data_IF_792651722858
#
_entry.id   IF_792651722858
#
_cell.length_a   1.000
_cell.length_b   1.000
_cell.length_c   1.000
_cell.angle_alpha   90.00
_cell.angle_beta   90.00
_cell.angle_gamma   90.00
#
_symmetry.space_group_name_H-M   'P 1'
#
loop_
_entity.id
_entity.type
_entity.pdbx_description
1 polymer ?
#
# COMPACT_ATOMS: atom_id res chain seq x y z
N UNK A 1 -7.15 21.01 19.43
CA UNK A 1 -6.39 20.53 18.70
C UNK A 1 -5.28 20.55 17.88
N UNK A 2 -4.21 19.74 18.23
CA UNK A 2 -2.55 20.43 17.97
C UNK A 2 -2.37 21.05 16.74
N UNK A 3 -2.20 22.02 16.78
CA UNK A 3 -2.02 22.67 15.05
C UNK A 3 -0.66 22.13 14.78
N UNK A 4 -0.63 21.25 13.76
CA UNK A 4 0.49 20.56 13.23
C UNK A 4 1.09 21.91 12.31
N UNK A 5 2.53 22.22 12.19
CA UNK A 5 3.44 22.79 11.73
C UNK A 5 4.91 22.16 10.87
N UNK A 6 5.36 21.55 11.89
CA UNK A 6 6.49 20.41 11.97
C UNK A 6 6.44 19.20 11.62
N UNK A 7 7.11 19.03 10.93
CA UNK A 7 6.87 17.22 10.55
C UNK A 7 8.31 17.07 9.77
N UNK A 8 8.88 15.61 10.78
CA UNK A 8 10.12 15.20 10.46
C UNK A 8 10.05 13.62 9.68
N UNK A 9 10.42 14.09 8.50
CA UNK A 9 10.88 12.58 7.40
C UNK A 9 11.93 12.14 7.60
N UNK A 10 11.48 10.46 8.50
CA UNK A 10 12.81 9.72 8.22
C UNK A 10 13.12 8.64 7.15
N UNK A 11 14.31 8.90 6.50
CA UNK A 11 14.55 8.03 5.40
C UNK A 11 14.12 8.94 3.76
N UNK A 12 15.03 9.53 3.09
CA UNK A 12 14.83 9.83 2.00
C UNK A 12 15.13 9.31 0.54
N UNK A 13 14.62 7.89 1.09
CA UNK A 13 13.91 6.92 -0.39
C UNK A 13 13.12 7.63 -1.26
N UNK A 14 12.84 6.71 -2.11
CA UNK A 14 11.43 7.01 -2.96
C UNK A 14 10.56 7.46 -2.43
N UNK A 15 9.92 6.33 -1.20
CA UNK A 15 8.52 7.05 -0.37
C UNK A 15 9.09 8.25 -0.06
N UNK A 16 10.28 8.29 1.19
CA UNK A 16 10.75 9.33 2.23
C UNK A 16 10.72 11.27 0.90
N UNK A 17 11.59 10.78 -0.30
CA UNK A 17 11.41 12.60 -0.78
C UNK A 17 10.18 13.06 -1.11
N UNK A 18 9.03 11.91 -1.40
CA UNK A 18 7.90 11.93 -2.05
C UNK A 18 7.09 12.81 -0.96
N UNK A 19 6.78 12.14 0.38
CA UNK A 19 6.23 12.41 1.53
C UNK A 19 6.87 14.26 2.03
N UNK A 20 7.77 14.18 1.75
CA UNK A 20 8.45 15.73 2.30
C UNK A 20 7.98 16.32 1.33
N UNK A 21 7.99 16.01 -0.35
CA UNK A 21 7.42 17.02 -0.99
C UNK A 21 6.20 17.48 -0.92
N UNK A 22 5.08 16.48 -0.88
CA UNK A 22 3.51 16.52 -0.13
C UNK A 22 3.43 17.33 0.84
N UNK A 23 4.10 17.08 1.96
CA UNK A 23 4.07 17.88 3.10
C UNK A 23 4.38 19.81 2.90
N UNK A 24 5.41 19.60 2.20
CA UNK A 24 5.90 20.86 2.42
C UNK A 24 4.48 21.65 1.21
N UNK A 25 4.20 21.12 0.17
CA UNK A 25 3.32 21.58 -1.01
C UNK A 25 1.85 22.10 -0.16
N UNK A 26 1.68 21.30 0.99
CA UNK A 26 0.39 21.82 1.71
C UNK A 26 0.61 22.68 2.89
N UNK A 27 2.28 23.01 2.83
CA UNK A 27 2.87 24.42 3.56
C UNK A 27 3.36 24.07 5.19
N UNK A 28 3.83 22.82 5.51
CA UNK A 28 4.47 22.34 6.18
C UNK A 28 5.87 22.53 6.12
N UNK A 29 6.50 22.94 7.36
CA UNK A 29 7.86 23.29 7.79
C UNK A 29 8.17 21.26 7.84
N UNK A 30 9.20 20.70 6.69
CA UNK A 30 9.62 19.49 6.95
C UNK A 30 10.90 19.51 6.85
N UNK A 31 11.50 18.33 7.92
CA UNK A 31 12.88 17.48 8.02
C UNK A 31 12.72 16.66 7.54
N UNK A 32 14.19 16.79 6.35
CA UNK A 32 14.31 15.43 5.74
C UNK A 32 15.48 14.66 6.70
N UNK A 33 15.53 13.31 7.23
CA UNK A 33 16.64 12.84 7.67
C UNK A 33 17.16 12.17 6.63
N UNK A 34 18.23 11.68 6.87
CA UNK A 34 18.97 10.50 6.46
C UNK A 34 19.69 10.31 7.09
N UNK A 35 20.86 9.00 7.13
CA UNK A 35 21.94 8.47 7.96
C UNK A 35 23.38 9.27 6.94
N UNK A 36 22.82 9.34 6.22
CA UNK A 36 24.02 10.09 5.35
C UNK A 36 24.06 11.80 4.19
N UNK A 37 24.62 12.32 4.14
CA UNK A 37 24.32 13.45 3.58
C UNK A 37 24.27 13.55 1.71
N UNK A 38 24.75 12.37 1.61
CA UNK A 38 24.83 11.73 0.25
C UNK A 38 23.48 11.37 -0.39
N UNK A 39 22.63 10.85 0.79
CA UNK A 39 21.38 11.01 0.35
C UNK A 39 20.38 11.35 0.43
N UNK A 40 20.03 12.37 1.48
CA UNK A 40 19.51 13.78 1.43
C UNK A 40 19.85 14.69 -0.24
N UNK A 41 21.34 15.08 -0.35
CA UNK A 41 21.20 15.70 -1.57
C UNK A 41 20.79 15.21 -2.53
N UNK A 42 21.01 13.70 -2.83
CA UNK A 42 20.27 13.06 -4.11
C UNK A 42 18.35 13.05 -3.92
N UNK A 43 18.06 13.09 -2.70
CA UNK A 43 16.61 13.26 -2.77
C UNK A 43 15.94 14.90 -2.81
N UNK A 44 16.99 15.76 -2.57
CA UNK A 44 16.82 16.94 -2.78
C UNK A 44 16.65 17.48 -4.06
N UNK A 45 17.74 16.98 -5.20
CA UNK A 45 17.91 17.17 -6.40
C UNK A 45 16.36 16.56 -7.23
N UNK A 46 16.01 15.14 -6.12
CA UNK A 46 14.56 14.97 -7.02
C UNK A 46 13.36 15.50 -6.88
N UNK A 47 13.06 16.25 -5.39
CA UNK A 47 12.18 17.11 -5.37
C UNK A 47 12.04 18.05 -6.08
N UNK A 48 13.31 19.08 -6.18
CA UNK A 48 13.92 20.37 -7.35
C UNK A 48 13.36 20.03 -8.76
N UNK A 49 13.79 18.89 -9.09
CA UNK A 49 12.99 18.16 -10.68
C UNK A 49 12.20 18.10 -10.74
N UNK A 50 11.18 17.33 -9.77
CA UNK A 50 9.22 16.99 -9.46
C UNK A 50 9.13 18.59 -9.57
N UNK A 51 9.31 19.69 -8.81
CA UNK A 51 8.77 21.00 -8.50
C UNK A 51 8.91 21.68 -9.70
N UNK A 52 10.36 21.48 -10.21
CA UNK A 52 10.31 22.45 -11.38
C UNK A 52 9.63 21.94 -12.90
N UNK A 53 9.59 20.16 -12.92
CA UNK A 53 8.62 20.02 -13.78
C UNK A 53 7.28 20.36 -13.83
N UNK A 54 6.65 20.17 -12.51
CA UNK A 54 5.19 20.73 -12.54
C UNK A 54 5.19 22.19 -12.71
N UNK A 55 5.93 23.51 -12.39
CA UNK A 55 6.19 24.33 -12.55
C UNK A 55 6.50 24.65 -14.10
N UNK A 56 7.13 23.75 -15.13
CA UNK A 56 7.39 23.54 -16.66
C UNK A 56 5.74 23.45 -17.33
N UNK A 57 4.84 22.78 -16.64
CA UNK A 57 3.90 21.96 -16.56
C UNK A 57 2.55 23.24 -16.74
N UNK A 58 3.15 24.45 -16.18
CA UNK A 58 2.11 25.20 -15.66
C UNK A 58 0.98 25.21 -14.38
N UNK A 59 1.88 23.53 -13.42
CA UNK A 59 0.54 23.37 -12.31
C UNK A 59 0.65 24.47 -11.32
N UNK A 60 1.87 25.08 -11.21
CA UNK A 60 2.49 25.84 -10.09
C UNK A 60 3.03 27.14 -10.87
N UNK A 61 3.22 27.94 -10.11
CA UNK A 61 4.37 28.96 -10.41
C UNK A 61 5.72 28.39 -10.32
N UNK A 62 6.75 29.41 -10.79
CA UNK A 62 8.13 29.26 -10.00
C UNK A 62 8.33 29.24 -8.93
N UNK A 63 7.71 30.47 -8.43
CA UNK A 63 7.93 31.07 -7.26
C UNK A 63 7.40 30.10 -5.74
N UNK A 64 6.22 29.48 -6.33
CA UNK A 64 5.53 28.64 -5.59
C UNK A 64 6.35 27.45 -5.22
N UNK A 65 6.94 26.58 -6.57
CA UNK A 65 8.13 25.64 -6.43
C UNK A 65 9.10 26.10 -5.63
N UNK A 66 9.70 27.43 -5.31
CA UNK A 66 10.82 27.37 -5.10
C UNK A 66 10.80 27.17 -3.18
N UNK A 67 8.93 28.23 -3.22
CA UNK A 67 8.28 28.31 -1.75
C UNK A 67 8.35 26.85 -1.06
N UNK A 68 8.07 26.12 -1.33
CA UNK A 68 7.92 24.68 -1.28
C UNK A 68 9.43 23.77 -0.83
N UNK A 69 10.36 24.64 -1.87
CA UNK A 69 11.37 24.00 -2.00
C UNK A 69 12.06 24.36 -0.63
N UNK A 70 12.13 25.47 -0.45
CA UNK A 70 12.63 26.20 1.07
C UNK A 70 11.95 25.98 2.21
N UNK A 71 10.67 24.97 1.95
CA UNK A 71 10.06 24.66 3.48
C UNK A 71 11.07 22.80 3.97
N UNK A 72 11.63 22.31 2.99
CA UNK A 72 12.31 21.09 3.70
C UNK A 72 13.99 21.77 4.13
N UNK A 73 13.91 21.17 4.70
CA UNK A 73 15.54 21.39 5.36
C UNK A 73 16.06 19.68 5.20
N UNK A 74 17.18 19.36 4.80
CA UNK A 74 18.32 18.18 5.34
C UNK A 74 18.71 18.00 6.22
N UNK A 75 18.29 16.83 6.89
CA UNK A 75 19.20 16.96 8.35
C UNK A 75 20.16 15.82 8.67
N UNK A 76 20.98 15.63 9.04
CA UNK A 76 21.55 14.01 9.24
C UNK A 76 21.64 13.59 10.75
N UNK A 77 22.13 14.58 11.50
CA UNK A 77 22.05 14.40 12.89
C UNK A 77 20.42 14.15 13.46
N UNK A 78 20.29 13.32 14.04
CA UNK A 78 18.59 12.51 14.57
C UNK A 78 18.21 13.70 15.41
N UNK A 79 18.58 13.78 16.26
CA UNK A 79 18.10 14.64 17.76
C UNK A 79 18.06 15.68 17.22
N UNK A 80 18.87 16.59 16.41
CA UNK A 80 18.03 17.73 15.55
C UNK A 80 17.09 17.62 14.84
N UNK A 81 16.93 16.52 13.80
CA UNK A 81 15.94 16.66 13.09
C UNK A 81 14.12 16.01 13.78
N UNK A 82 14.63 16.11 15.08
CA UNK A 82 13.16 15.90 15.60
C UNK A 82 13.15 16.58 16.58
N UNK A 83 14.11 17.57 16.95
CA UNK A 83 13.88 18.71 17.98
C UNK A 83 12.84 19.47 18.39
N UNK A 84 11.84 19.94 17.06
CA UNK A 84 10.89 20.33 17.07
C UNK A 84 9.75 19.61 16.15
N UNK A 85 9.56 18.94 15.95
CA UNK A 85 8.91 17.93 15.70
C UNK A 85 7.64 17.56 15.78
N UNK A 86 6.41 17.19 15.48
CA UNK A 86 5.27 17.19 16.16
C UNK A 86 4.86 15.23 15.30
N UNK A 87 4.79 15.78 14.62
CA UNK A 87 5.21 14.73 14.19
C UNK A 87 6.22 13.77 12.85
N UNK A 88 6.34 12.80 13.36
CA UNK A 88 7.50 11.76 12.60
C UNK A 88 7.09 10.64 11.38
N UNK A 89 7.66 11.12 10.54
CA UNK A 89 7.01 9.57 9.53
C UNK A 89 8.38 8.90 8.68
N UNK A 90 8.36 7.40 9.72
CA UNK A 90 9.68 7.08 9.81
C UNK A 90 9.23 6.17 8.26
N UNK A 91 10.26 6.00 7.36
CA UNK A 91 10.54 5.34 6.03
C UNK A 91 11.96 5.26 5.59
N UNK A 92 12.15 4.20 6.26
CA UNK A 92 13.40 3.05 6.54
C UNK A 92 13.09 2.08 5.88
N UNK A 93 14.05 0.74 5.64
CA UNK A 93 14.13 -0.06 4.49
C UNK A 93 13.15 -0.80 5.72
N UNK A 94 11.97 -1.69 5.07
CA UNK A 94 10.98 -2.65 5.63
C UNK A 94 12.00 -3.98 6.21
N UNK A 95 12.61 -3.58 7.37
CA UNK A 95 13.05 -4.52 8.01
C UNK A 95 12.37 -4.14 9.37
N UNK A 96 12.03 -5.59 10.31
CA UNK A 96 11.14 -5.20 11.64
C UNK A 96 12.96 -4.65 12.87
N UNK A 97 13.52 -5.55 13.13
CA UNK A 97 14.34 -4.68 13.69
C UNK A 97 15.23 -3.92 13.41
N UNK A 98 15.31 -2.85 12.47
CA UNK A 98 16.05 -2.06 12.35
C UNK A 98 14.97 -0.68 12.50
N UNK A 99 13.15 -1.23 12.07
CA UNK A 99 12.53 -0.11 12.74
C UNK A 99 12.07 -0.05 14.50
N UNK A 100 12.65 -1.04 14.54
CA UNK A 100 12.54 -1.32 16.28
C UNK A 100 13.72 -0.52 16.83
N UNK A 101 14.95 -0.29 16.60
CA UNK A 101 15.97 0.25 16.95
C UNK A 101 15.94 1.52 16.37
N UNK A 102 15.40 2.19 15.59
CA UNK A 102 15.04 3.95 15.10
C UNK A 102 13.97 4.02 15.88
N UNK A 103 13.23 3.58 15.99
CA UNK A 103 12.28 3.93 16.95
C UNK A 103 12.47 3.78 18.70
N UNK A 104 13.38 2.94 19.33
CA UNK A 104 14.02 3.21 20.31
C UNK A 104 14.90 4.55 21.10
N UNK A 105 15.87 4.47 19.35
CA UNK A 105 16.28 5.56 19.62
C UNK A 105 15.86 7.36 19.57
N UNK A 106 14.50 6.94 18.48
CA UNK A 106 13.68 8.33 18.45
C UNK A 106 12.55 8.72 19.71
N UNK A 107 12.62 7.49 21.00
CA UNK A 107 11.68 7.29 21.91
C UNK A 107 12.84 8.30 22.98
N UNK A 108 13.97 8.05 22.77
CA UNK A 108 15.22 9.11 23.91
C UNK A 108 15.29 10.05 23.26
N UNK A 109 15.28 10.50 22.59
CA UNK A 109 15.88 12.26 21.95
C UNK A 109 14.30 13.39 21.47
N UNK A 110 13.73 12.70 21.06
CA UNK A 110 12.09 13.25 20.59
C UNK A 110 11.03 13.87 21.88
N UNK A 111 10.64 14.77 22.13
CA UNK A 111 10.16 15.50 23.12
C UNK A 111 9.09 14.58 23.08
N UNK A 112 8.46 14.69 24.48
CA UNK A 112 7.11 13.89 24.67
C UNK A 112 6.36 13.53 23.86
N UNK A 113 5.69 14.77 23.22
CA UNK A 113 4.96 14.87 22.72
C UNK A 113 4.58 14.83 20.95
N UNK A 114 5.49 14.21 20.56
CA UNK A 114 5.75 14.07 19.28
C UNK A 114 5.26 12.70 18.73
N UNK A 115 4.17 12.56 17.88
CA UNK A 115 3.22 11.79 17.34
C UNK A 115 4.28 11.20 16.76
N UNK A 116 4.54 9.42 16.87
CA UNK A 116 5.41 8.76 15.53
C UNK A 116 4.51 8.05 14.31
N UNK A 117 4.95 7.85 13.19
CA UNK A 117 3.97 7.45 12.36
C UNK A 117 5.26 6.15 11.33
N UNK A 118 4.63 5.05 11.24
CA UNK A 118 5.70 4.24 10.30
C UNK A 118 4.52 4.11 8.80
N UNK A 119 5.55 4.41 7.79
CA UNK A 119 5.14 3.94 6.30
C UNK A 119 4.99 2.58 6.23
N UNK A 120 5.32 1.59 7.30
CA UNK A 120 5.34 0.05 6.44
C UNK A 120 3.89 -0.27 5.64
N UNK A 121 4.53 -0.95 5.18
CA UNK A 121 3.27 -1.70 4.18
C UNK A 121 2.41 -3.14 4.60
N UNK A 122 3.43 -3.67 5.50
CA UNK A 122 3.37 -5.18 5.79
C UNK A 122 3.42 -5.25 7.56
N UNK A 123 4.45 -4.47 8.15
CA UNK A 123 4.88 -5.12 9.45
C UNK A 123 4.01 -4.54 10.80
N UNK A 124 3.74 -5.52 11.76
CA UNK A 124 2.48 -4.45 12.65
C UNK A 124 2.74 -3.74 13.19
N UNK A 125 2.30 -2.68 13.05
CA UNK A 125 2.17 -1.25 13.98
C UNK A 125 2.13 -1.52 15.37
N UNK A 126 1.48 -2.66 16.20
CA UNK A 126 1.27 -2.59 17.35
C UNK A 126 2.69 -3.39 17.79
N UNK A 127 3.30 -4.07 16.86
CA UNK A 127 4.86 -4.50 17.59
C UNK A 127 5.70 -3.53 17.41
N UNK A 128 5.98 -2.93 16.79
CA UNK A 128 6.62 -1.23 16.43
C UNK A 128 6.06 -0.46 17.46
N UNK A 129 5.22 -0.41 18.00
CA UNK A 129 4.73 0.47 18.70
C UNK A 129 4.72 0.22 20.37
N UNK A 130 4.91 -0.94 20.59
CA UNK A 130 5.37 -1.74 22.09
C UNK A 130 6.93 -1.27 22.51
N UNK A 131 7.84 -0.99 21.25
CA UNK A 131 8.83 -0.51 21.40
C UNK A 131 9.30 0.49 22.52
N UNK A 132 8.73 1.00 21.78
CA UNK A 132 8.31 2.98 22.71
C UNK A 132 7.57 2.88 24.05
N UNK A 133 7.99 4.16 24.57
CA UNK A 133 7.51 4.69 26.26
C UNK A 133 5.89 4.99 25.67
N UNK A 134 5.46 5.49 24.81
CA UNK A 134 4.30 5.99 24.33
C UNK A 134 3.93 5.18 23.47
N UNK A 135 3.09 3.88 23.58
CA UNK A 135 2.77 3.44 22.22
C UNK A 135 1.37 3.94 22.17
N UNK A 136 0.35 4.74 22.66
CA UNK A 136 -0.36 5.70 22.25
C UNK A 136 -0.15 7.03 21.49
N UNK A 137 0.59 7.43 20.94
CA UNK A 137 1.20 7.79 20.40
C UNK A 137 1.42 7.50 18.80
N UNK A 138 1.49 5.99 18.46
CA UNK A 138 2.29 5.57 17.46
C UNK A 138 1.28 5.12 16.63
N UNK A 139 1.49 5.71 15.06
CA UNK A 139 0.28 5.12 14.49
C UNK A 139 0.77 4.69 13.11
N UNK A 140 0.56 4.08 11.82
CA UNK A 140 0.95 3.50 10.58
C UNK A 140 0.09 4.14 9.59
N UNK A 141 1.08 5.13 8.70
CA UNK A 141 0.55 6.12 7.63
C UNK A 141 1.01 4.96 6.56
N UNK A 142 0.26 4.69 5.50
CA UNK A 142 0.77 3.65 4.76
C UNK A 142 0.55 4.50 3.50
N UNK A 143 1.59 5.44 2.75
CA UNK A 143 1.40 6.43 1.29
C UNK A 143 1.74 5.09 0.50
N UNK A 144 1.08 5.32 -0.68
CA UNK A 144 1.18 4.24 -1.92
C UNK A 144 2.26 5.11 -3.05
N UNK A 145 2.97 4.54 -3.75
CA UNK A 145 3.63 4.85 -4.52
C UNK A 145 3.58 5.52 -6.21
N UNK A 146 3.61 6.29 -6.75
CA UNK A 146 4.58 7.41 -5.84
C UNK A 146 3.58 8.71 -5.18
N UNK A 147 4.30 8.67 -4.03
CA UNK A 147 3.05 10.03 -3.09
C UNK A 147 2.65 10.81 -3.50
N UNK A 148 3.37 11.91 -4.53
CA UNK A 148 3.02 12.94 -5.40
C UNK A 148 1.77 12.61 -5.82
N UNK A 149 1.56 11.34 -6.90
CA UNK A 149 0.27 11.40 -7.39
C UNK A 149 -0.90 10.18 -6.85
N UNK A 150 -0.57 9.14 -6.26
CA UNK A 150 -1.52 8.53 -5.47
C UNK A 150 -2.60 9.14 -4.34
N UNK A 151 -3.68 9.32 -4.69
CA UNK A 151 -4.79 9.72 -4.03
C UNK A 151 -4.87 8.55 -2.46
N UNK A 152 -4.39 7.69 -2.18
CA UNK A 152 -4.96 6.98 -0.82
C UNK A 152 -4.20 7.14 -0.55
N UNK A 153 -3.97 7.03 1.26
CA UNK A 153 -3.35 7.06 2.37
C UNK A 153 -4.26 6.02 3.31
N UNK A 154 -3.26 4.88 3.54
CA UNK A 154 -3.97 4.13 4.76
C UNK A 154 -3.75 4.60 6.22
N UNK A 155 -4.54 4.41 7.04
CA UNK A 155 -4.02 4.99 8.28
C UNK A 155 -4.45 3.80 9.42
N UNK A 156 -3.63 3.59 9.77
CA UNK A 156 -3.68 2.14 10.57
C UNK A 156 -3.06 2.39 12.11
N UNK A 157 -4.25 2.35 13.10
CA UNK A 157 -3.89 2.21 14.61
C UNK A 157 -3.38 0.58 15.06
N UNK A 158 -2.49 0.95 15.95
CA UNK A 158 -1.52 -0.08 16.71
C UNK A 158 -3.10 -0.08 17.77
N UNK A 159 -3.03 -1.63 18.61
CA UNK A 159 -3.42 -1.79 19.56
C UNK A 159 -3.72 -0.67 21.08
N UNK A 160 -2.97 -0.05 21.50
CA UNK A 160 -2.66 1.40 21.82
C UNK A 160 -3.07 2.78 21.26
N UNK A 161 -2.71 2.75 20.24
CA UNK A 161 -3.17 4.41 19.73
C UNK A 161 -4.08 4.99 20.14
N UNK A 162 -4.04 6.78 20.64
CA UNK A 162 -5.19 7.11 21.12
C UNK A 162 -6.02 8.02 19.86
N UNK A 163 -7.49 7.91 20.29
CA UNK A 163 -8.47 8.53 19.18
C UNK A 163 -7.99 9.96 18.47
N UNK A 164 -7.04 10.58 19.70
CA UNK A 164 -6.60 11.82 19.09
C UNK A 164 -5.45 11.80 17.82
N UNK A 165 -4.86 10.76 18.48
CA UNK A 165 -3.92 10.82 17.41
C UNK A 165 -4.19 10.03 15.96
N UNK A 166 -5.19 9.20 16.06
CA UNK A 166 -6.07 8.59 14.77
C UNK A 166 -6.43 10.06 13.97
N UNK A 167 -7.43 10.93 14.74
CA UNK A 167 -8.08 11.99 13.91
C UNK A 167 -6.88 13.00 13.81
N UNK A 168 -5.67 12.92 14.04
CA UNK A 168 -4.80 14.08 13.97
C UNK A 168 -4.34 13.64 12.50
N UNK A 169 -4.19 12.48 12.17
CA UNK A 169 -3.34 11.85 11.37
C UNK A 169 -4.37 11.87 10.24
N UNK A 170 -5.50 11.58 10.11
CA UNK A 170 -6.16 11.64 9.30
C UNK A 170 -6.27 13.15 8.90
N UNK A 171 -6.56 13.95 9.66
CA UNK A 171 -6.48 15.66 9.49
C UNK A 171 -5.73 16.14 8.11
N UNK A 172 -4.22 15.25 8.68
CA UNK A 172 -2.99 15.62 8.12
C UNK A 172 -3.20 15.20 7.05
N UNK A 173 -3.38 13.81 6.95
CA UNK A 173 -4.08 13.42 5.21
C UNK A 173 -4.59 14.24 4.56
N UNK A 174 -5.82 14.62 4.98
CA UNK A 174 -6.60 15.52 4.17
C UNK A 174 -6.10 16.83 4.08
N UNK A 175 -5.24 17.25 4.77
CA UNK A 175 -4.34 18.70 4.49
C UNK A 175 -3.63 18.31 3.25
N UNK A 176 -3.03 17.59 3.32
CA UNK A 176 -1.92 17.11 2.33
C UNK A 176 -2.91 16.78 1.27
N UNK A 177 -4.13 16.99 0.62
CA UNK A 177 -4.77 16.68 -0.60
C UNK A 177 -4.71 15.34 -0.73
N UNK A 178 -4.70 14.81 0.15
CA UNK A 178 -5.22 12.75 0.16
C UNK A 178 -6.10 12.11 0.55
N UNK A 179 -6.79 11.14 0.34
CA UNK A 179 -7.89 10.44 1.09
C UNK A 179 -7.30 9.46 1.72
N UNK A 180 -8.06 9.62 3.22
CA UNK A 180 -7.59 8.62 3.96
C UNK A 180 -8.53 7.53 4.57
N UNK A 181 -8.15 5.57 4.72
CA UNK A 181 -8.84 5.55 4.65
C UNK A 181 -8.50 4.65 5.98
N UNK A 182 -9.47 4.26 7.22
CA UNK A 182 -8.90 3.66 8.26
C UNK A 182 -9.24 2.10 8.26
N UNK A 183 -8.08 1.45 8.68
CA UNK A 183 -7.61 0.04 8.83
C UNK A 183 -7.97 -0.29 10.33
N UNK A 184 -8.90 0.05 11.29
CA UNK A 184 -9.22 0.22 12.48
C UNK A 184 -8.95 -0.63 13.34
N UNK A 185 -8.25 -1.94 13.37
CA UNK A 185 -7.20 -2.94 13.48
C UNK A 185 -6.07 -3.17 12.63
N UNK A 186 -5.37 -3.36 13.96
CA UNK A 186 -3.65 -4.01 12.84
C UNK A 186 -3.65 -5.53 12.31
N UNK A 187 -3.73 -5.61 11.13
CA UNK A 187 -4.30 -7.16 10.35
C UNK A 187 -3.29 -7.21 9.28
N UNK A 188 -2.81 -8.14 8.98
CA UNK A 188 -1.88 -8.66 7.76
C UNK A 188 -2.42 -7.58 7.08
N UNK A 189 -1.30 -7.34 6.20
CA UNK A 189 -1.98 -6.96 4.59
C UNK A 189 -3.04 -5.45 4.57
N UNK A 190 -3.08 -5.06 6.07
CA UNK A 190 -4.07 -3.98 5.99
C UNK A 190 -5.35 -4.19 5.20
N UNK A 191 -5.90 -2.95 4.57
CA UNK A 191 -6.94 -3.22 3.67
C UNK A 191 -6.38 -3.59 2.23
N UNK A 192 -5.50 -2.61 1.62
CA UNK A 192 -5.06 -3.22 -0.05
C UNK A 192 -4.71 -4.08 0.02
N UNK A 193 -3.19 -4.04 0.72
CA UNK A 193 -2.23 -5.65 0.45
C UNK A 193 -3.22 -7.05 0.85
N UNK A 194 -4.59 -6.78 1.66
CA UNK A 194 -5.20 -8.03 2.14
C UNK A 194 -5.84 -8.37 1.00
N UNK A 195 -6.38 -7.11 -0.01
CA UNK A 195 -7.16 -7.45 -1.18
C UNK A 195 -6.55 -7.56 -2.56
N UNK A 196 -4.84 -7.13 -2.37
CA UNK A 196 -4.75 -7.56 -4.02
C UNK A 196 -3.37 -8.63 -3.66
N UNK A 197 -2.57 -8.98 -2.57
CA UNK A 197 -1.47 -9.98 -2.65
C UNK A 197 -2.10 -11.27 -2.98
N UNK A 198 -3.64 -12.00 -2.12
CA UNK A 198 -4.56 -13.40 -2.33
C UNK A 198 -4.51 -12.86 -3.81
N UNK A 199 -5.05 -11.91 -4.18
CA UNK A 199 -5.35 -11.98 -5.99
C UNK A 199 -4.52 -12.52 -6.59
N UNK A 200 -3.25 -11.90 -6.52
CA UNK A 200 -2.26 -12.07 -7.19
C UNK A 200 -1.44 -13.68 -7.20
N UNK A 201 -1.67 -14.34 -6.21
CA UNK A 201 -1.59 -15.57 -5.85
C UNK A 201 -2.52 -16.20 -6.78
N UNK A 202 -3.66 -16.34 -6.14
CA UNK A 202 -4.99 -16.49 -6.88
C UNK A 202 -4.78 -16.85 -8.63
N UNK A 203 -4.62 -15.82 -9.30
CA UNK A 203 -4.41 -16.21 -10.88
C UNK A 203 -3.51 -16.75 -10.82
N UNK A 204 -1.78 -17.22 -10.23
CA UNK A 204 -1.28 -18.34 -10.39
C UNK A 204 -1.47 -19.05 -10.17
N UNK A 205 -2.77 -19.68 -8.83
CA UNK A 205 -3.41 -21.02 -9.00
C UNK A 205 -4.62 -21.08 -9.97
N UNK A 206 -4.75 -20.14 -10.41
CA UNK A 206 -5.91 -20.04 -11.46
C UNK A 206 -5.29 -20.73 -12.86
N UNK A 207 -4.48 -20.18 -13.44
CA UNK A 207 -4.07 -20.98 -14.34
C UNK A 207 -3.31 -22.16 -13.90
N UNK A 208 -2.60 -22.41 -12.79
CA UNK A 208 -2.31 -24.20 -12.85
C UNK A 208 -3.47 -24.99 -12.99
N UNK A 209 -5.03 -24.30 -12.26
CA UNK A 209 -6.01 -25.31 -12.43
C UNK A 209 -7.18 -25.19 -13.52
N UNK A 210 -6.47 -24.46 -14.29
CA UNK A 210 -7.62 -23.74 -15.97
C UNK A 210 -6.96 -23.96 -16.69
N UNK A 211 -5.72 -23.72 -17.10
CA UNK A 211 -4.67 -23.77 -17.80
C UNK A 211 -4.61 -22.40 -18.97
N UNK A 212 -5.55 -21.64 -18.09
CA UNK A 212 -5.49 -20.37 -18.62
C UNK A 212 -4.51 -19.25 -18.93
N UNK A 213 -4.22 -18.62 -20.03
CA UNK A 213 -2.92 -18.11 -19.87
C UNK A 213 -2.38 -16.59 -19.44
N UNK A 214 -1.66 -15.76 -18.72
CA UNK A 214 -1.56 -14.65 -18.07
C UNK A 214 -2.48 -13.54 -18.73
N UNK A 215 -2.15 -13.34 -20.66
CA UNK A 215 -2.92 -12.88 -21.30
C UNK A 215 -4.69 -12.59 -21.07
N UNK A 216 -4.90 -14.09 -20.82
CA UNK A 216 -7.02 -14.05 -20.77
C UNK A 216 -7.01 -13.53 -19.19
N UNK A 217 -6.25 -14.34 -18.16
CA UNK A 217 -6.31 -13.66 -17.31
C UNK A 217 -6.03 -12.29 -17.07
N UNK A 218 -5.18 -11.45 -17.71
CA UNK A 218 -5.36 -9.92 -17.49
C UNK A 218 -6.18 -9.79 -18.45
N UNK A 219 -6.64 -9.86 -19.20
CA UNK A 219 -7.71 -9.48 -19.99
C UNK A 219 -9.05 -9.31 -19.45
N UNK A 220 -9.19 -10.53 -18.71
CA UNK A 220 -10.60 -10.95 -17.89
C UNK A 220 -10.65 -9.77 -16.61
N UNK A 221 -9.27 -9.56 -16.02
CA UNK A 221 -9.39 -8.74 -15.24
C UNK A 221 -9.37 -7.29 -15.12
N UNK A 222 -9.01 -6.73 -16.70
CA UNK A 222 -9.40 -5.64 -17.21
C UNK A 222 -10.37 -5.15 -17.67
N UNK A 223 -11.51 -6.12 -18.77
CA UNK A 223 -12.30 -5.80 -19.18
C UNK A 223 -13.47 -6.58 -18.34
N UNK A 224 -13.51 -7.58 -18.24
CA UNK A 224 -14.76 -7.87 -17.19
C UNK A 224 -15.00 -7.48 -15.86
N UNK A 225 -14.04 -7.02 -14.99
CA UNK A 225 -13.78 -6.49 -13.39
C UNK A 225 -13.71 -5.26 -13.31
N UNK A 226 -13.14 -4.36 -14.43
CA UNK A 226 -13.25 -3.14 -14.06
C UNK A 226 -12.10 -2.70 -14.15
N UNK A 227 -10.67 -2.96 -13.52
CA UNK A 227 -9.53 -2.80 -13.20
C UNK A 227 -8.92 -2.03 -14.29
N UNK A 228 -8.10 -1.20 -13.91
CA UNK A 228 -6.91 -0.46 -14.83
C UNK A 228 -6.36 -1.30 -16.07
N UNK A 229 -5.37 -2.58 -15.23
CA UNK A 229 -4.66 -3.19 -15.86
C UNK A 229 -4.81 -4.64 -15.50
N UNK A 230 -4.00 -5.68 -15.77
CA UNK A 230 -4.63 -6.83 -15.63
C UNK A 230 -3.65 -7.30 -14.41
N UNK A 231 -4.03 -8.28 -13.41
CA UNK A 231 -3.28 -8.70 -12.57
C UNK A 231 -1.83 -8.71 -12.54
N UNK A 232 -1.46 -9.50 -13.43
CA UNK A 232 0.04 -9.80 -13.71
C UNK A 232 0.49 -8.61 -13.79
N UNK A 233 0.20 -7.58 -14.34
CA UNK A 233 0.93 -6.22 -14.99
C UNK A 233 0.49 -5.09 -14.00
N UNK A 234 -0.24 -5.46 -12.92
CA UNK A 234 -0.44 -4.91 -11.28
C UNK A 234 0.84 -5.13 -10.73
N UNK A 235 0.95 -6.24 -10.76
CA UNK A 235 1.43 -7.21 -10.35
C UNK A 235 3.45 -6.88 -10.47
N UNK A 236 3.74 -6.70 -11.86
CA UNK A 236 4.99 -6.14 -12.56
C UNK A 236 5.33 -4.65 -12.57
N UNK A 237 4.21 -3.89 -11.80
CA UNK A 237 4.29 -2.25 -11.61
C UNK A 237 4.48 -2.24 -10.02
N UNK A 238 4.02 -2.94 -9.26
CA UNK A 238 4.19 -3.32 -7.85
C UNK A 238 5.63 -3.83 -7.54
N UNK A 239 6.12 -5.02 -8.59
CA UNK A 239 7.71 -5.33 -8.01
C UNK A 239 7.03 -6.50 -7.12
N UNK A 240 8.16 -7.80 -7.29
CA UNK A 240 7.85 -8.83 -6.85
C UNK A 240 8.43 -8.56 -5.80
N UNK A 241 9.50 -8.31 -5.45
CA UNK A 241 9.91 -8.23 -3.89
C UNK A 241 9.14 -7.67 -2.93
N UNK A 242 7.98 -6.26 -3.98
CA UNK A 242 7.52 -6.09 -2.46
C UNK A 242 6.14 -6.86 -2.48
N UNK A 243 5.54 -7.45 -3.53
CA UNK A 243 4.52 -8.78 -3.23
C UNK A 243 5.07 -10.07 -2.13
N UNK A 244 6.44 -10.07 -2.73
CA UNK A 244 7.36 -11.70 -2.09
C UNK A 244 7.22 -10.96 -0.48
N UNK A 245 7.73 -10.21 -0.02
CA UNK A 245 7.59 -9.81 1.06
C UNK A 245 6.81 -9.50 1.89
N UNK A 246 5.64 -9.03 1.32
CA UNK A 246 4.27 -8.96 1.66
C UNK A 246 3.66 -10.09 2.33
N UNK A 247 4.12 -10.84 1.54
CA UNK A 247 3.24 -12.11 1.47
C UNK A 247 3.95 -13.29 2.23
N UNK A 248 5.39 -12.92 2.41
CA UNK A 248 5.74 -13.62 3.85
C UNK A 248 5.36 -13.02 5.10
N UNK A 249 5.25 -11.75 5.25
CA UNK A 249 4.90 -10.90 6.42
C UNK A 249 2.96 -11.73 6.35
N UNK A 250 2.27 -11.39 5.77
CA UNK A 250 0.96 -11.60 6.04
C UNK A 250 0.62 -13.58 6.37
N UNK A 251 1.27 -13.86 5.83
CA UNK A 251 1.73 -15.72 6.05
C UNK A 251 1.66 -15.84 7.25
N UNK A 252 2.72 -15.36 7.66
CA UNK A 252 3.52 -15.69 8.88
C UNK A 252 2.68 -15.30 10.05
N UNK A 253 1.74 -14.17 9.90
CA UNK A 253 0.56 -13.70 10.97
C UNK A 253 -0.92 -14.40 11.11
N UNK A 254 -0.99 -14.50 9.56
CA UNK A 254 -2.43 -15.23 9.39
C UNK A 254 -2.10 -15.91 8.51
N UNK A 255 -2.26 -17.26 8.81
CA UNK A 255 -1.96 -18.79 7.96
C UNK A 255 -3.18 -19.39 7.69
N UNK A 256 -4.65 -18.28 7.66
CA UNK A 256 -5.52 -18.44 7.13
C UNK A 256 -5.54 -17.53 5.71
N UNK A 257 -4.59 -16.64 5.46
CA UNK A 257 -5.08 -16.40 4.33
C UNK A 257 -4.17 -17.25 2.83
N UNK A 258 -4.38 -16.96 1.65
CA UNK A 258 -4.19 -17.66 0.86
C UNK A 258 -2.17 -17.77 0.96
N UNK A 259 -2.37 -20.06 0.77
CA UNK A 259 -0.66 -20.29 0.69
C UNK A 259 -0.21 -19.30 -0.27
N UNK A 260 1.29 -18.96 -0.26
CA UNK A 260 1.96 -18.64 -0.74
C UNK A 260 2.04 -19.56 -2.32
N UNK A 261 2.10 -19.02 -3.75
CA UNK A 261 2.31 -19.92 -4.77
C UNK A 261 4.05 -19.66 -5.14
N UNK A 262 4.59 -20.94 -5.80
CA UNK A 262 5.85 -20.76 -5.88
C UNK A 262 6.60 -20.02 -6.38
N UNK A 263 5.54 -19.50 -7.61
CA UNK A 263 6.02 -18.44 -9.09
C UNK A 263 6.79 -17.38 -8.36
N UNK A 264 5.90 -16.40 -7.29
CA UNK A 264 6.13 -15.30 -6.69
C UNK A 264 7.52 -15.65 -5.55
N UNK A 265 7.99 -16.82 -5.25
CA UNK A 265 9.94 -16.70 -4.48
C UNK A 265 10.27 -16.80 -5.86
N UNK A 266 10.16 -17.98 -6.23
CA UNK A 266 11.15 -18.54 -8.08
C UNK A 266 11.56 -17.18 -8.41
N UNK A 267 10.45 -16.08 -9.02
CA UNK A 267 10.78 -14.77 -9.68
C UNK A 267 11.81 -14.01 -8.63
N UNK A 268 11.49 -14.09 -7.62
CA UNK A 268 11.93 -13.19 -6.78
C UNK A 268 13.35 -13.53 -6.65
N UNK A 269 13.60 -14.66 -6.38
CA UNK A 269 14.91 -15.29 -5.96
C UNK A 269 15.60 -15.57 -7.54
N UNK A 270 14.81 -15.13 -8.94
CA UNK A 270 15.53 -15.06 -9.90
C UNK A 270 15.64 -13.32 -10.62
N UNK A 271 15.87 -12.49 -9.33
CA UNK A 271 15.33 -11.28 -9.80
C UNK A 271 14.56 -10.76 -10.74
N UNK A 272 13.46 -11.47 -11.36
CA UNK A 272 12.75 -11.05 -12.15
C UNK A 272 11.48 -9.77 -11.03
N UNK A 273 12.03 -8.93 -11.22
CA UNK A 273 11.21 -8.21 -9.92
C UNK A 273 10.17 -6.99 -10.68
N UNK A 274 9.63 -7.24 -11.96
CA UNK A 274 8.91 -6.54 -12.96
C UNK A 274 9.79 -5.33 -13.34
N UNK A 275 8.53 -4.85 -14.09
CA UNK A 275 9.48 -3.42 -14.96
C UNK A 275 10.20 -2.85 -14.67
N UNK A 276 10.86 -2.47 -13.06
CA UNK A 276 11.93 -1.87 -12.78
C UNK A 276 13.46 -2.59 -12.99
N UNK A 277 13.03 -4.53 -13.24
CA UNK A 277 14.34 -5.43 -13.65
C UNK A 277 14.48 -5.22 -15.15
N UNK A 278 13.59 -5.07 -15.67
CA UNK A 278 12.94 -5.52 -16.96
C UNK A 278 12.44 -6.88 -17.66
N UNK A 279 11.89 -7.28 -16.56
CA UNK A 279 11.37 -9.01 -16.99
C UNK A 279 10.72 -9.35 -15.61
N UNK A 280 9.34 -9.52 -15.36
CA UNK A 280 8.26 -9.85 -14.21
C UNK A 280 7.75 -11.48 -14.71
N UNK A 281 5.93 -11.01 -14.88
CA UNK A 281 5.50 -11.86 -15.45
C UNK A 281 5.48 -11.79 -16.72
N UNK A 282 5.31 -10.76 -17.12
CA UNK A 282 6.00 -10.36 -18.46
C UNK A 282 7.56 -9.52 -18.60
N UNK A 283 7.77 -9.56 -20.24
CA UNK A 283 9.22 -8.95 -20.11
C UNK A 283 8.87 -7.66 -21.12
N UNK A 284 9.70 -6.64 -20.51
CA UNK A 284 9.53 -5.32 -21.26
C UNK A 284 10.98 -4.54 -21.54
N UNK A 285 10.70 -3.89 -22.95
CA UNK A 285 11.51 -3.05 -23.67
C UNK A 285 11.16 -1.76 -23.98
N UNK A 286 12.03 -1.15 -23.18
CA UNK A 286 11.63 0.42 -23.27
C UNK A 286 10.40 0.66 -22.91
N UNK A 287 9.95 0.64 -21.61
CA UNK A 287 8.78 0.67 -20.52
C UNK A 287 7.46 -0.09 -21.30
N UNK A 288 7.85 -0.73 -22.51
CA UNK A 288 6.47 -1.40 -23.21
C UNK A 288 6.31 -3.13 -23.01
N UNK A 289 5.44 -3.54 -22.86
CA UNK A 289 4.83 -5.28 -22.87
C UNK A 289 5.53 -5.42 -24.26
N UNK A 290 6.39 -6.79 -23.76
CA UNK A 290 6.62 -7.64 -24.75
C UNK A 290 5.48 -8.68 -25.10
N UNK A 291 4.15 -8.65 -25.13
CA UNK A 291 3.27 -9.68 -25.28
C UNK A 291 1.98 -9.03 -26.32
N UNK A 292 1.31 -10.12 -26.27
CA UNK A 292 0.07 -10.06 -27.39
C UNK A 292 -0.42 -8.86 -26.36
N UNK A 293 -1.01 -7.80 -27.24
CA UNK A 293 -2.45 -6.70 -26.69
C UNK A 293 -3.16 -7.69 -26.01
N UNK A 294 -3.71 -7.02 -24.62
CA UNK A 294 -5.02 -7.09 -23.97
C UNK A 294 -6.07 -6.51 -24.56
N UNK A 295 -7.37 -7.77 -24.76
CA UNK A 295 -8.35 -7.64 -25.62
C UNK A 295 -9.77 -8.26 -24.85
N UNK A 296 -10.87 -7.53 -25.35
CA UNK A 296 -12.26 -8.61 -24.86
C UNK A 296 -12.30 -9.88 -25.06
N UNK A 297 -11.33 -10.14 -27.27
CA UNK A 297 -12.04 -11.45 -27.02
C UNK A 297 -10.88 -12.67 -26.40
N UNK A 298 -9.76 -12.13 -26.13
CA UNK A 298 -8.97 -12.53 -24.68
C UNK A 298 -10.02 -12.75 -22.92
N UNK A 299 -10.13 -11.91 -22.99
CA UNK A 299 -11.33 -12.60 -21.89
C UNK A 299 -12.08 -13.20 -21.94
N UNK A 300 -12.94 -13.46 -23.01
CA UNK A 300 -13.72 -14.15 -23.02
C UNK A 300 -13.44 -15.05 -23.13
N UNK A 301 -12.29 -15.86 -22.84
CA UNK A 301 -11.47 -17.35 -22.96
C UNK A 301 -11.15 -17.71 -21.43
N UNK A 302 -11.46 -16.43 -20.44
CA UNK A 302 -11.58 -16.90 -19.25
C UNK A 302 -12.41 -16.57 -18.17
N UNK A 303 -13.05 -17.35 -17.44
CA UNK A 303 -13.94 -17.15 -16.14
C UNK A 303 -13.30 -16.54 -15.03
N UNK A 304 -13.41 -15.07 -14.95
CA UNK A 304 -12.45 -14.61 -13.24
C UNK A 304 -13.46 -14.64 -11.99
N UNK A 305 -14.48 -15.58 -12.12
CA UNK A 305 -15.25 -16.14 -10.97
C UNK A 305 -14.45 -16.51 -9.43
N UNK A 306 -13.14 -16.85 -9.61
CA UNK A 306 -12.06 -17.16 -8.82
C UNK A 306 -11.19 -16.20 -8.14
N UNK A 307 -11.30 -15.07 -8.91
CA UNK A 307 -10.41 -14.34 -8.30
C UNK A 307 -11.08 -13.52 -7.69
N UNK A 308 -12.71 -12.82 -8.47
CA UNK A 308 -13.63 -11.76 -7.67
C UNK A 308 -13.97 -13.21 -6.23
N UNK A 309 -13.93 -14.16 -6.26
CA UNK A 309 -14.63 -14.81 -5.07
C UNK A 309 -13.51 -14.37 -4.13
N UNK A 310 -11.89 -14.89 -4.61
CA UNK A 310 -11.01 -14.50 -3.54
C UNK A 310 -10.68 -13.42 -3.02
N UNK A 311 -11.22 -12.03 -3.73
CA UNK A 311 -10.89 -10.35 -3.43
C UNK A 311 -12.01 -10.06 -2.50
N UNK A 312 -13.25 -10.72 -2.81
CA UNK A 312 -14.44 -10.46 -2.07
C UNK A 312 -14.72 -10.96 -0.83
N UNK A 313 -14.04 -12.39 -0.57
CA UNK A 313 -14.19 -12.74 0.62
C UNK A 313 -13.13 -11.86 1.55
N UNK A 314 -11.98 -11.75 1.28
CA UNK A 314 -10.86 -11.07 2.30
C UNK A 314 -11.22 -9.41 2.26
N UNK A 315 -12.42 -8.69 1.63
CA UNK A 315 -13.03 -7.81 1.76
C UNK A 315 -14.52 -8.03 2.70
N UNK A 316 -15.07 -9.30 2.83
CA UNK A 316 -15.68 -9.61 3.65
C UNK A 316 -15.22 -9.83 4.90
N UNK A 317 -13.83 -10.40 5.43
CA UNK A 317 -13.14 -11.31 5.99
C UNK A 317 -12.96 -9.70 6.77
N UNK A 318 -12.34 -8.19 6.49
CA UNK A 318 -11.99 -7.26 6.91
C UNK A 318 -13.23 -6.76 7.62
N UNK A 319 -14.60 -6.90 7.29
CA UNK A 319 -15.75 -6.14 7.65
C UNK A 319 -16.14 -7.15 9.27
N UNK A 320 -15.82 -8.66 8.80
CA UNK A 320 -16.19 -9.53 9.93
C UNK A 320 -15.27 -9.25 11.31
N UNK A 321 -13.88 -9.50 10.62
CA UNK A 321 -13.26 -8.81 11.81
C UNK A 321 -13.18 -7.55 12.40
N UNK A 322 -14.01 -6.80 11.71
CA UNK A 322 -14.03 -5.34 12.37
C UNK A 322 -12.68 -4.28 12.54
N UNK A 323 -12.17 -4.55 10.82
CA UNK A 323 -10.30 -3.99 10.65
C UNK A 323 -10.70 -2.88 9.81
N UNK A 324 -11.61 -2.78 8.95
CA UNK A 324 -12.62 -1.99 8.30
C UNK A 324 -14.42 -2.06 8.20
N UNK A 325 -15.09 -1.08 7.47
CA UNK A 325 -16.31 -1.56 6.93
C UNK A 325 -16.33 -1.21 5.44
N UNK A 326 -17.46 -1.37 5.07
CA UNK A 326 -17.52 -2.04 3.68
C UNK A 326 -17.41 -0.75 2.53
N UNK A 327 -17.64 0.79 2.87
CA UNK A 327 -17.17 1.97 2.65
C UNK A 327 -16.24 2.83 2.68
N UNK A 328 -15.33 2.24 3.16
CA UNK A 328 -13.51 2.20 3.19
C UNK A 328 -13.11 1.51 2.25
N UNK A 329 -13.19 0.00 2.48
CA UNK A 329 -13.43 -0.57 1.36
C UNK A 329 -13.43 -0.67 0.51
N UNK A 330 -14.24 -0.31 -0.13
CA UNK A 330 -14.93 0.16 -1.51
C UNK A 330 -14.03 1.56 -1.66
N UNK A 331 -13.75 2.49 -0.84
CA UNK A 331 -13.00 3.59 -0.94
C UNK A 331 -11.67 3.36 -1.23
N UNK A 332 -10.77 2.28 -0.41
CA UNK A 332 -9.45 1.94 -0.76
C UNK A 332 -9.28 1.21 -2.44
N UNK A 333 -10.13 0.58 -2.58
CA UNK A 333 -10.33 -0.64 -3.80
C UNK A 333 -10.11 0.22 -4.79
N UNK A 334 -11.22 1.71 -4.87
CA UNK A 334 -10.93 2.26 -6.14
C UNK A 334 -10.01 3.02 -6.27
N UNK A 335 -9.49 3.78 -5.56
CA UNK A 335 -8.50 4.69 -5.15
C UNK A 335 -6.81 3.98 -5.17
N UNK A 336 -6.92 3.04 -4.40
CA UNK A 336 -5.24 1.78 -4.44
C UNK A 336 -5.34 1.03 -5.84
N UNK A 337 -6.42 0.55 -5.94
CA UNK A 337 -6.68 -0.97 -7.44
C UNK A 337 -6.99 -0.14 -8.37
N UNK A 338 -7.61 0.61 -8.87
CA UNK A 338 -8.16 1.76 -9.35
C UNK A 338 -9.18 1.41 -10.19
N UNK A 339 -10.24 0.27 -9.49
CA UNK A 339 -11.40 0.05 -9.63
C UNK A 339 -11.92 0.98 -9.90
N UNK A 340 -13.28 0.75 -11.03
CA UNK A 340 -14.26 1.03 -11.55
C UNK A 340 -15.81 1.38 -10.95
N UNK A 341 -15.44 0.00 -10.93
CA UNK A 341 -16.99 -0.23 -10.05
C UNK A 341 -16.63 -0.75 -8.47
N UNK A 342 -17.25 -0.61 -7.66
CA UNK A 342 -17.73 -0.89 -6.55
C UNK A 342 -17.44 -2.85 -6.20
N UNK A 343 -16.39 -3.03 -5.43
CA UNK A 343 -16.70 -4.55 -5.20
C UNK A 343 -17.99 -5.68 -4.95
N UNK A 344 -18.53 -4.91 -3.69
CA UNK A 344 -20.11 -4.93 -3.43
C UNK A 344 -20.92 -5.01 -4.87
N UNK A 345 -21.14 -3.84 -5.60
CA UNK A 345 -21.44 -4.06 -6.47
C UNK A 345 -21.57 -4.94 -7.61
N UNK A 346 -20.18 -4.93 -8.27
CA UNK A 346 -19.70 -6.36 -9.16
C UNK A 346 -20.12 -7.98 -8.52
N UNK A 347 -19.88 -7.81 -7.21
CA UNK A 347 -20.08 -9.24 -6.60
C UNK A 347 -21.93 -9.07 -6.77
N UNK A 348 -22.74 -8.55 -6.72
CA UNK A 348 -24.01 -8.30 -6.82
C UNK A 348 -24.79 -8.87 -8.17
N UNK A 349 -24.04 -8.44 -9.02
CA UNK A 349 -23.49 -8.30 -10.70
C UNK A 349 -23.51 -9.86 -10.95
N UNK A 350 -22.38 -10.22 -10.48
CA UNK A 350 -21.93 -11.62 -10.85
C UNK A 350 -23.33 -13.20 -10.15
N UNK A 351 -23.87 -12.02 -8.84
CA UNK A 351 -24.56 -13.29 -7.97
C UNK A 351 -23.60 -13.75 -7.10
N UNK A 352 -24.10 -13.24 -5.82
CA UNK A 352 -23.07 -14.10 -4.00
C UNK A 352 -23.48 -15.34 -4.35
N UNK A 353 -24.92 -15.81 -4.46
CA UNK A 353 -24.81 -17.02 -4.33
C UNK A 353 -23.49 -18.38 -5.45
N UNK A 354 -23.25 -17.49 -6.65
CA UNK A 354 -22.06 -18.18 -7.44
C UNK A 354 -20.94 -17.91 -6.92
N UNK A 355 -20.82 -16.78 -6.60
CA UNK A 355 -19.36 -16.56 -5.71
C UNK A 355 -19.10 -17.26 -4.34
N UNK A 356 -20.19 -17.44 -3.76
CA UNK A 356 -20.26 -18.62 -2.15
C UNK A 356 -20.12 -19.88 -2.92
N UNK A 357 -20.64 -20.47 -4.11
CA UNK A 357 -20.59 -21.75 -4.43
C UNK A 357 -18.91 -22.04 -5.09
N UNK A 358 -18.91 -21.14 -5.77
CA UNK A 358 -17.05 -21.00 -6.39
C UNK A 358 -16.27 -21.40 -4.94
N UNK A 359 -16.57 -20.66 -3.94
CA UNK A 359 -15.76 -20.31 -2.56
C UNK A 359 -15.63 -21.88 -1.68
N UNK A 360 -16.99 -22.58 -1.52
CA UNK A 360 -16.91 -23.51 -1.14
C UNK A 360 -16.21 -24.85 -1.88
N UNK A 361 -16.64 -24.49 -3.21
CA UNK A 361 -15.43 -25.93 -4.20
C UNK A 361 -14.34 -25.87 -3.91
N UNK A 362 -13.58 -24.66 -4.44
CA UNK A 362 -12.27 -24.25 -3.99
C UNK A 362 -11.64 -24.90 -2.46
N UNK A 363 -12.35 -24.39 -1.45
CA UNK A 363 -12.16 -24.92 -0.08
C UNK A 363 -12.60 -25.96 -0.16
N UNK A 364 -13.36 -27.38 -0.40
CA UNK A 364 -13.43 -28.36 -0.47
C UNK A 364 -12.14 -29.07 -1.05
N UNK A 365 -11.79 -28.25 -2.30
CA UNK A 365 -10.51 -28.61 -2.94
C UNK A 365 -9.01 -28.62 -2.47
N UNK A 366 -8.92 -27.16 -2.14
CA UNK A 366 -7.66 -26.62 -1.67
C UNK A 366 -7.39 -25.60 -0.79
N UNK A 367 -8.31 -26.28 0.57
CA UNK A 367 -7.73 -25.87 1.62
C UNK A 367 -8.96 -24.61 2.43
N UNK A 368 -9.11 -24.35 3.71
CA UNK A 368 -9.78 -23.66 4.55
C UNK A 368 -9.88 -22.48 4.26
N UNK A 369 -8.82 -21.68 3.28
CA UNK A 369 -8.81 -20.19 3.21
C UNK A 369 -9.68 -19.67 2.33
N UNK A 370 -10.21 -20.57 1.68
CA UNK A 370 -11.54 -20.06 0.63
C UNK A 370 -12.60 -20.42 1.47
N UNK A 371 -12.83 -20.53 2.64
CA UNK A 371 -14.13 -21.27 3.26
C UNK A 371 -14.61 -19.41 3.20
N UNK A 372 -16.29 -19.52 2.57
CA UNK A 372 -16.62 -18.61 2.17
C UNK A 372 -16.68 -17.53 4.02
N UNK A 373 -16.71 -16.53 4.12
CA UNK A 373 -17.17 -15.48 5.36
C UNK A 373 -18.55 -15.41 5.63
N UNK A 374 -18.93 -15.69 6.80
CA UNK A 374 -19.85 -15.33 7.29
C UNK A 374 -20.91 -14.04 6.61
N UNK A 375 -19.60 -12.78 6.10
CA UNK A 375 -21.02 -11.99 5.67
C UNK A 375 -21.33 -12.41 4.18
N UNK A 376 -20.54 -12.74 3.40
CA UNK A 376 -21.13 -13.22 2.07
C UNK A 376 -22.34 -14.21 2.47
N UNK A 377 -22.34 -14.96 3.14
CA UNK A 377 -23.31 -16.29 3.30
C UNK A 377 -24.20 -15.26 3.58
N UNK A 378 -24.25 -14.37 4.60
CA UNK A 378 -25.36 -13.75 4.95
C UNK A 378 -25.88 -13.17 3.51
N UNK A 379 -25.21 -12.71 2.89
CA UNK A 379 -25.90 -11.77 1.71
C UNK A 379 -26.38 -12.85 0.55
N UNK A 380 -26.49 -13.70 0.83
CA UNK A 380 -27.26 -14.69 -0.50
C UNK A 380 -28.70 -14.72 -0.23
#
# INVERSE_FOLDING_TARGET
>A
MINLKNITVLGSGIMGHGIAQVSATAGYNVILRDIEQGFLDKAMEKIKWSLDKLATKGKISQQEADAIYSRITPIVNLAEAVKNAQLVIEVVPEIMELKKKVYAELDAVAGKDVIFASNTSTLPITEIANTISRPEKFIGIHFFNPPQLMKLVEVIPGEKTSQEVIDLTQEYVKSVKKESVLCRRDVPGFIINRLFIPMVHEACYMMDRTGATMTEIDSAVKFKLGFPMGIFELADFTGMDVIHKATIEMYLRDKKVISPHPTIEKMFDAKKLGQKSGEGFYKYSDEKYERVPLSEELADKCNPIQLVANILNNAAWLVTNKASDIEEIEKAAQLGLGLKKPLFETAKEIGIKNIVNELKQLASKHGKFYEPDPLLVSMQ
#
